data_IF_456174264979
#
_entry.id   IF_456174264979
#
_cell.length_a   1.000
_cell.length_b   1.000
_cell.length_c   1.000
_cell.angle_alpha   90.00
_cell.angle_beta   90.00
_cell.angle_gamma   90.00
#
_symmetry.space_group_name_H-M   'P 1'
#
loop_
_entity.id
_entity.type
_entity.pdbx_description
1 polymer ?
#
# COMPACT_ATOMS: atom_id res chain seq x y z
N UNK A 1 -13.71 12.72 5.54
CA UNK A 1 -12.51 12.14 4.17
C UNK A 1 -11.80 10.98 4.45
N UNK A 2 -11.66 10.34 3.83
CA UNK A 2 -11.12 8.74 3.76
C UNK A 2 -10.07 9.00 2.50
N UNK A 3 -8.42 8.41 3.35
CA UNK A 3 -7.86 8.56 2.46
C UNK A 3 -7.17 7.32 2.52
N UNK A 4 -6.99 6.40 1.51
CA UNK A 4 -5.87 5.14 1.27
C UNK A 4 -4.60 5.41 1.15
N UNK A 5 -3.85 4.81 1.67
CA UNK A 5 -2.35 4.57 1.66
C UNK A 5 -1.91 3.10 1.26
N UNK A 6 -1.55 2.91 0.43
CA UNK A 6 -1.30 1.16 -0.27
C UNK A 6 0.22 1.08 0.30
N UNK A 7 0.58 0.13 1.08
CA UNK A 7 1.62 -0.03 1.66
C UNK A 7 2.31 -1.48 1.45
N UNK A 8 3.73 -1.88 1.27
CA UNK A 8 4.47 -2.97 1.05
C UNK A 8 4.93 -3.25 1.53
N UNK A 9 5.72 -2.50 2.90
CA UNK A 9 6.49 -2.94 3.41
C UNK A 9 7.62 -2.25 2.91
N UNK A 10 7.99 -1.30 2.13
CA UNK A 10 9.04 -0.65 1.61
C UNK A 10 9.02 0.78 1.98
N UNK A 11 10.68 1.54 2.02
CA UNK A 11 10.62 2.94 2.45
C UNK A 11 9.83 3.36 1.97
N UNK A 12 9.23 3.50 0.40
CA UNK A 12 8.38 4.62 0.29
C UNK A 12 7.14 4.76 0.36
N UNK A 13 6.85 3.43 0.36
CA UNK A 13 5.33 3.12 1.32
C UNK A 13 5.55 3.64 2.63
N UNK A 14 6.54 3.73 3.49
CA UNK A 14 6.04 4.26 4.79
C UNK A 14 6.34 5.72 4.56
N UNK A 15 6.88 6.30 3.49
CA UNK A 15 7.22 8.09 3.23
C UNK A 15 6.00 8.26 3.24
N UNK A 16 4.93 7.40 2.36
CA UNK A 16 3.88 7.97 1.69
C UNK A 16 2.58 8.13 3.09
N UNK A 17 3.00 6.79 3.73
CA UNK A 17 1.62 7.14 5.19
C UNK A 17 2.61 8.14 5.99
N UNK A 18 3.64 8.42 6.27
CA UNK A 18 3.89 9.91 7.04
C UNK A 18 3.49 10.62 6.22
N UNK A 19 3.79 11.14 5.24
CA UNK A 19 3.03 12.23 4.19
C UNK A 19 1.68 12.58 4.63
N UNK A 20 0.92 11.44 4.38
CA UNK A 20 -0.68 11.32 4.79
C UNK A 20 -0.91 11.84 6.41
N UNK A 21 -0.25 11.45 7.28
CA UNK A 21 -0.48 11.63 8.33
C UNK A 21 -0.37 12.63 9.14
N UNK A 22 0.47 13.67 8.03
CA UNK A 22 0.86 15.18 8.93
C UNK A 22 0.09 16.02 7.55
N UNK A 23 -0.08 15.81 6.50
CA UNK A 23 -0.95 16.56 5.62
C UNK A 23 -2.33 16.54 6.08
N UNK A 24 -3.23 15.48 6.02
CA UNK A 24 -4.24 15.09 6.50
C UNK A 24 -4.70 14.90 7.93
N UNK A 25 -5.10 16.04 8.55
CA UNK A 25 -4.50 15.74 9.86
C UNK A 25 -6.02 14.99 10.79
N UNK A 26 -7.26 15.78 9.89
CA UNK A 26 -8.40 15.18 9.97
C UNK A 26 -9.02 14.31 9.08
N UNK A 27 -8.30 12.99 8.21
CA UNK A 27 -8.68 12.46 8.00
C UNK A 27 -8.74 11.31 8.63
N UNK A 28 -9.83 10.18 8.24
CA UNK A 28 -9.56 8.70 8.15
C UNK A 28 -8.13 7.83 7.39
N UNK A 29 -7.34 7.55 7.93
CA UNK A 29 -6.56 7.13 7.08
C UNK A 29 -6.32 5.40 6.80
N UNK A 30 -6.53 4.99 6.02
CA UNK A 30 -6.62 3.79 5.20
C UNK A 30 -5.61 2.74 5.09
N UNK A 31 -4.52 2.05 5.76
CA UNK A 31 -3.33 1.32 5.02
C UNK A 31 -3.77 -0.03 4.14
N UNK A 32 -3.18 0.07 3.47
CA UNK A 32 -3.75 -1.28 2.91
C UNK A 32 -2.13 -2.20 2.24
N UNK A 33 -2.26 -3.20 2.64
CA UNK A 33 -1.22 -4.26 2.27
C UNK A 33 -2.04 -5.35 0.80
N UNK A 34 -1.30 -5.39 -0.30
CA UNK A 34 -1.96 -6.31 -0.82
C UNK A 34 -1.26 -7.10 -1.52
N UNK A 35 -1.81 -8.91 -1.12
CA UNK A 35 -1.27 -9.68 -1.68
C UNK A 35 -1.43 -10.25 -2.56
N UNK A 36 -0.14 -10.22 -3.30
CA UNK A 36 -0.01 -10.72 -4.87
C UNK A 36 0.10 -12.26 -5.10
N UNK A 37 -0.89 -13.21 -5.48
CA UNK A 37 -0.57 -14.99 -5.97
C UNK A 37 0.30 -14.82 -6.39
N UNK A 38 0.82 -13.98 -7.57
CA UNK A 38 1.73 -13.92 -8.93
C UNK A 38 2.74 -14.76 -8.18
N UNK A 39 3.04 -13.23 -7.49
CA UNK A 39 4.40 -13.10 -7.09
C UNK A 39 4.98 -14.37 -5.92
N UNK A 40 3.55 -15.15 -5.33
CA UNK A 40 3.88 -16.07 -4.46
C UNK A 40 4.13 -17.22 -5.10
N UNK A 41 2.78 -17.58 -6.40
CA UNK A 41 3.13 -18.98 -6.59
C UNK A 41 4.84 -18.93 -7.63
N UNK A 42 5.39 -17.67 -8.28
CA UNK A 42 6.29 -17.67 -8.74
C UNK A 42 7.57 -18.08 -7.70
N UNK A 43 7.39 -17.23 -6.22
CA UNK A 43 8.68 -17.55 -5.35
C UNK A 43 8.48 -18.95 -4.75
N UNK A 44 7.50 -19.74 -4.50
CA UNK A 44 7.55 -20.86 -4.49
C UNK A 44 7.11 -22.37 -4.76
N UNK A 45 6.66 -22.00 -6.14
CA UNK A 45 6.57 -23.09 -7.09
C UNK A 45 5.68 -23.77 -7.38
N UNK A 46 5.05 -24.43 -7.99
CA UNK A 46 3.90 -25.42 -8.03
C UNK A 46 3.72 -26.62 -6.68
N UNK A 47 2.41 -26.60 -6.33
CA UNK A 47 2.17 -27.55 -4.73
C UNK A 47 2.23 -26.76 -3.73
N UNK A 48 2.53 -25.52 -3.29
CA UNK A 48 3.39 -24.45 -2.24
C UNK A 48 2.40 -23.69 -1.93
N UNK A 49 1.12 -24.06 -2.42
CA UNK A 49 0.00 -22.73 -2.51
C UNK A 49 -0.46 -22.42 -0.85
N UNK A 50 -0.58 -23.59 -0.08
CA UNK A 50 -0.52 -23.68 1.82
C UNK A 50 0.25 -22.57 2.16
N UNK A 51 1.75 -23.19 2.02
CA UNK A 51 2.90 -22.44 2.87
C UNK A 51 2.88 -20.77 2.32
N UNK A 52 2.65 -20.74 0.80
CA UNK A 52 2.73 -19.34 0.39
C UNK A 52 1.71 -18.21 1.31
N UNK A 53 0.13 -19.05 0.93
CA UNK A 53 -0.67 -18.34 2.14
C UNK A 53 -0.06 -17.70 3.46
N UNK A 54 -0.03 -18.58 4.15
CA UNK A 54 0.89 -18.96 6.01
C UNK A 54 1.61 -17.86 5.61
N UNK A 55 2.95 -17.60 5.07
CA UNK A 55 4.11 -16.69 5.03
C UNK A 55 3.62 -15.66 4.65
N UNK A 56 2.00 -14.92 3.76
CA UNK A 56 1.95 -14.27 3.35
C UNK A 56 0.98 -13.43 4.12
N UNK A 57 0.35 -14.25 4.90
CA UNK A 57 -0.51 -13.76 5.97
C UNK A 57 0.30 -13.26 6.86
N UNK A 58 1.63 -13.39 7.44
CA UNK A 58 2.48 -13.48 8.53
C UNK A 58 3.40 -12.02 7.73
N UNK A 59 3.42 -11.70 6.74
CA UNK A 59 4.23 -10.60 5.99
C UNK A 59 3.42 -9.61 6.09
N UNK A 60 1.72 -9.48 5.78
CA UNK A 60 0.91 -8.92 5.71
C UNK A 60 0.67 -8.28 7.44
N UNK A 61 0.38 -9.14 8.60
CA UNK A 61 0.59 -8.93 9.37
C UNK A 61 1.68 -7.65 10.19
N UNK A 62 2.99 -8.15 9.71
CA UNK A 62 3.82 -7.20 9.86
C UNK A 62 4.07 -6.25 9.20
N UNK A 63 3.51 -5.71 8.12
CA UNK A 63 3.95 -4.83 7.72
C UNK A 63 2.32 -3.65 7.87
N UNK A 64 1.37 -4.44 8.17
CA UNK A 64 0.11 -3.45 8.86
C UNK A 64 0.85 -3.08 10.00
N UNK A 65 0.81 -4.02 11.19
CA UNK A 65 1.70 -3.31 12.82
C UNK A 65 2.80 -2.34 11.87
N UNK A 66 3.42 -2.61 11.22
CA UNK A 66 4.51 -1.41 10.81
C UNK A 66 4.24 -0.16 10.76
N UNK A 67 2.95 -0.50 9.85
CA UNK A 67 2.08 1.15 9.92
C UNK A 67 1.18 1.46 11.14
N UNK A 68 0.62 0.67 11.89
CA UNK A 68 0.45 1.33 13.19
C UNK A 68 1.30 2.12 13.80
N UNK A 69 2.20 1.09 14.26
CA UNK A 69 3.36 1.96 14.68
C UNK A 69 4.03 3.19 14.25
N UNK A 70 3.87 3.69 12.72
CA UNK A 70 4.56 4.75 12.02
C UNK A 70 3.26 6.11 12.70
N UNK A 71 1.78 5.45 12.94
CA UNK A 71 0.93 6.31 12.84
C UNK A 71 0.69 6.38 14.45
N UNK A 72 1.08 5.70 15.59
CA UNK A 72 1.25 5.89 16.75
C UNK A 72 2.73 6.92 17.30
N UNK A 73 3.43 6.80 16.24
CA UNK A 73 4.39 7.90 16.55
C UNK A 73 4.14 9.33 16.38
N UNK A 74 3.21 9.59 15.40
CA UNK A 74 2.21 10.90 15.15
C UNK A 74 1.09 11.17 16.35
N UNK A 75 0.62 9.95 16.95
CA UNK A 75 -0.18 10.19 17.94
C UNK A 75 -1.44 9.84 17.63
N UNK A 76 -1.46 8.99 16.28
CA UNK A 76 -2.76 8.92 15.29
C UNK A 76 -3.12 7.28 15.51
N UNK A 77 -4.34 7.08 15.27
CA UNK A 77 -4.67 5.85 14.93
C UNK A 77 -5.18 5.45 13.59
N UNK A 78 -4.73 4.54 12.73
CA UNK A 78 -5.53 4.34 11.47
C UNK A 78 -6.03 3.07 11.54
N UNK A 79 -6.32 2.87 10.00
CA UNK A 79 -7.61 1.73 9.83
C UNK A 79 -6.45 0.76 8.93
N UNK A 80 -6.69 -0.83 8.89
CA UNK A 80 -5.67 -1.35 8.51
C UNK A 80 -6.41 -2.70 7.61
N UNK A 81 -5.88 -2.79 6.64
CA UNK A 81 -6.92 -3.69 5.86
C UNK A 81 -5.66 -4.22 5.15
N UNK A 82 -6.32 -5.73 4.25
CA UNK A 82 -5.63 -6.83 3.45
C UNK A 82 -6.72 -7.22 2.35
N UNK A 83 -5.87 -7.00 0.96
CA UNK A 83 -6.43 -7.91 0.20
C UNK A 83 -5.71 -8.42 -0.82
N UNK A 84 -6.57 -9.38 -1.56
CA UNK A 84 -5.21 -10.25 -2.28
C UNK A 84 -5.96 -9.95 -4.14
N UNK A 85 -4.83 -10.14 -4.70
CA UNK A 85 -5.01 -9.76 -6.30
C UNK A 85 -3.90 -8.79 -6.31
N UNK A 86 -3.90 -8.40 -7.71
CA UNK A 86 -2.81 -7.25 -8.28
C UNK A 86 -2.91 -6.22 -7.58
N UNK A 87 -1.40 -6.00 -7.20
CA UNK A 87 -1.57 -4.46 -6.25
C UNK A 87 -2.52 -3.44 -7.07
N UNK A 88 -2.10 -2.92 -8.54
CA UNK A 88 -2.87 -1.56 -8.92
C UNK A 88 -4.34 -1.89 -9.20
N UNK A 89 -4.69 -3.21 -9.72
CA UNK A 89 -6.14 -3.30 -9.81
C UNK A 89 -6.78 -3.49 -8.09
N UNK A 90 -6.28 -4.16 -7.12
CA UNK A 90 -6.93 -4.48 -6.21
C UNK A 90 -7.13 -3.20 -5.29
N UNK A 91 -6.06 -2.19 -5.51
CA UNK A 91 -6.59 -1.12 -5.26
C UNK A 91 -7.62 0.25 -5.81
N UNK A 92 -7.45 -0.29 -6.72
CA UNK A 92 -8.72 0.77 -7.28
C UNK A 92 -9.96 0.28 -7.24
N UNK A 93 -10.11 -1.02 -6.62
CA UNK A 93 -11.24 -1.41 -6.19
C UNK A 93 -11.77 -1.31 -5.10
N UNK A 94 -10.51 -1.56 -4.50
CA UNK A 94 -10.85 -1.05 -2.94
C UNK A 94 -11.55 0.39 -2.22
N UNK A 95 -10.77 1.24 -3.65
CA UNK A 95 -11.63 2.52 -3.55
C UNK A 95 -13.05 2.54 -4.46
N UNK A 96 -13.58 1.89 -4.52
CA UNK A 96 -14.97 1.75 -5.62
C UNK A 96 -15.69 1.20 -4.50
N UNK A 97 -15.05 0.31 -3.96
CA UNK A 97 -15.86 -0.32 -2.89
C UNK A 97 -16.18 0.14 -1.13
N UNK A 98 -15.01 1.37 -0.83
CA UNK A 98 -14.76 1.42 0.67
C UNK A 98 -14.95 2.96 0.59
N UNK A 99 -15.49 3.56 -0.47
CA UNK A 99 -15.64 5.27 -0.23
C UNK A 99 -14.55 5.85 0.46
N UNK A 100 -13.49 5.60 -0.74
CA UNK A 100 -12.17 6.87 -0.48
C UNK A 100 -12.21 7.69 -1.47
N UNK A 101 -11.84 9.12 -0.73
CA UNK A 101 -11.80 10.29 -1.12
C UNK A 101 -10.42 10.51 -1.74
N UNK A 102 -9.76 9.95 -1.72
CA UNK A 102 -8.27 9.99 -1.99
C UNK A 102 -7.31 9.18 -2.07
N UNK A 103 -6.15 8.87 -3.02
CA UNK A 103 -5.28 7.90 -2.67
C UNK A 103 -4.21 8.62 -2.55
N UNK A 104 -3.12 8.37 -1.03
CA UNK A 104 -1.78 8.37 -1.50
C UNK A 104 -0.82 7.65 -1.06
N UNK A 105 -0.09 7.51 -2.34
CA UNK A 105 0.80 6.32 -2.65
C UNK A 105 2.56 6.66 -2.81
N UNK A 106 3.18 6.08 -2.66
CA UNK A 106 4.36 6.03 -3.07
C UNK A 106 4.99 5.51 -4.42
N UNK A 107 6.47 6.70 -4.67
CA UNK A 107 6.88 6.61 -6.27
C UNK A 107 7.40 5.34 -6.70
N UNK A 108 7.46 4.99 -5.33
CA UNK A 108 8.55 3.15 -5.89
C UNK A 108 7.82 2.24 -4.92
N UNK A 109 7.59 0.98 -5.58
CA UNK A 109 7.54 -0.64 -4.27
C UNK A 109 8.84 -0.73 -3.93
N UNK A 110 9.19 -2.03 -3.65
CA UNK A 110 10.51 -2.59 -3.04
C UNK A 110 11.51 -2.71 -4.36
N UNK A 111 10.89 -2.83 -5.57
CA UNK A 111 11.86 -2.90 -6.22
C UNK A 111 12.42 -1.65 -6.91
N UNK A 112 11.97 -0.53 -6.40
CA UNK A 112 12.25 0.55 -7.23
C UNK A 112 13.29 1.05 -7.01
N UNK A 113 13.57 0.99 -9.06
CA UNK A 113 15.20 1.93 -8.90
C UNK A 113 15.37 3.53 -9.28
N UNK A 114 16.39 3.93 -8.42
CA UNK A 114 15.88 5.18 -8.28
C UNK A 114 16.10 5.86 -9.37
N UNK A 115 16.15 5.73 -10.39
CA UNK A 115 15.76 6.17 -12.16
C UNK A 115 14.73 6.07 -12.61
N UNK A 116 13.55 5.25 -12.00
CA UNK A 116 12.07 5.41 -12.28
C UNK A 116 11.47 6.25 -11.69
N UNK A 117 11.03 7.33 -12.59
CA UNK A 117 10.15 8.40 -11.91
C UNK A 117 8.97 8.11 -11.15
N UNK A 118 8.51 6.71 -11.68
CA UNK A 118 7.02 6.26 -10.90
C UNK A 118 7.24 4.96 -11.13
N UNK A 119 6.60 4.14 -10.21
CA UNK A 119 6.70 2.61 -10.33
C UNK A 119 5.42 2.15 -10.88
N UNK A 120 5.60 0.83 -11.76
CA UNK A 120 4.00 0.20 -12.08
C UNK A 120 3.12 0.57 -11.69
N UNK A 121 3.06 0.08 -10.17
CA UNK A 121 1.87 -0.16 -9.74
C UNK A 121 1.43 1.85 -9.33
N UNK A 122 2.35 2.37 -9.20
CA UNK A 122 1.85 4.03 -8.97
C UNK A 122 1.00 4.35 -10.64
N UNK A 123 2.10 3.97 -11.41
CA UNK A 123 1.37 4.87 -12.69
C UNK A 123 0.34 3.87 -13.03
N UNK A 124 -0.20 3.17 -12.81
CA UNK A 124 -1.34 2.26 -13.18
C UNK A 124 -2.81 3.03 -12.17
N UNK A 125 -1.92 3.49 -11.10
CA UNK A 125 -3.18 3.74 -9.70
C UNK A 125 -3.48 4.66 -10.95
N UNK A 126 -2.55 5.79 -10.57
CA UNK A 126 -2.51 7.35 -11.58
C UNK A 126 -3.29 7.28 -12.80
N UNK A 127 -3.00 6.10 -13.57
CA UNK A 127 -4.46 5.89 -14.74
C UNK A 127 -5.79 5.94 -14.27
N UNK A 128 -6.06 5.10 -13.37
CA UNK A 128 -7.05 4.31 -13.04
C UNK A 128 -8.51 4.68 -11.73
N UNK A 129 -7.37 5.49 -11.36
CA UNK A 129 -8.00 5.30 -9.67
C UNK A 129 -9.27 6.64 -10.36
N UNK A 130 -10.40 6.52 -9.60
CA UNK A 130 -11.35 7.30 -10.20
C UNK A 130 -11.05 8.65 -8.79
N UNK A 131 -10.38 8.75 -8.34
CA UNK A 131 -10.12 9.71 -7.43
C UNK A 131 -8.89 10.33 -7.18
N UNK A 132 -8.71 11.26 -6.80
CA UNK A 132 -7.40 12.13 -6.88
C UNK A 132 -6.02 11.10 -6.18
N UNK A 133 -4.76 11.04 -6.56
CA UNK A 133 -3.76 10.36 -6.05
C UNK A 133 -2.73 11.42 -5.77
N UNK A 134 -2.19 11.26 -4.71
CA UNK A 134 -1.06 11.97 -4.39
C UNK A 134 0.05 10.97 -4.62
N UNK A 135 1.15 11.40 -5.13
CA UNK A 135 2.78 10.69 -5.73
C UNK A 135 3.48 11.15 -4.43
N UNK A 136 4.30 10.60 -3.54
CA UNK A 136 4.62 10.60 -2.76
C UNK A 136 6.22 10.15 -2.71
N UNK A 137 7.27 11.26 -3.11
CA UNK A 137 8.66 11.02 -3.90
C UNK A 137 9.55 10.57 -2.85
N UNK A 138 10.57 9.82 -3.01
CA UNK A 138 11.68 9.43 -1.84
C UNK A 138 11.70 10.33 -1.32
N UNK A 139 12.58 10.85 -0.08
CA UNK A 139 13.41 11.56 0.43
C UNK A 139 14.14 11.39 0.47
N UNK A 140 15.43 12.13 0.06
CA UNK A 140 17.05 11.85 0.11
C UNK A 140 17.48 12.48 1.30
#
# INVERSE_FOLDING_TARGET
>A
MRILVPIDGSSPADDALAYALEQFTDADIVALYVMDPVDGATAWGPGSAGDWLSATEERSEAVLENAEGVAADTGREITTDSSVGRPAHAIVEYVNEHDIDQIVIGSHGRDGIARVLLGSVAETVVLRAPVPVTVVRPTE
#
